data_IF_226019881985
#
_entry.id   IF_226019881985
#
_cell.length_a   1.000
_cell.length_b   1.000
_cell.length_c   1.000
_cell.angle_alpha   90.00
_cell.angle_beta   90.00
_cell.angle_gamma   90.00
#
_symmetry.space_group_name_H-M   'P 1'
#
loop_
_entity.id
_entity.type
_entity.pdbx_description
1 polymer ?
#
# COMPACT_ATOMS: atom_id res chain seq x y z
N UNK A 1 -22.98 5.19 29.28
CA UNK A 1 -22.45 5.38 28.34
C UNK A 1 -21.97 6.72 27.74
N UNK A 2 -20.92 6.96 27.71
CA UNK A 2 -20.32 8.10 26.72
C UNK A 2 -20.17 7.96 25.54
N UNK A 3 -20.19 9.02 24.96
CA UNK A 3 -20.48 9.53 23.30
C UNK A 3 -19.40 8.87 22.30
N UNK A 4 -18.06 8.64 22.89
CA UNK A 4 -17.08 7.90 22.07
C UNK A 4 -17.13 6.66 22.38
N UNK A 5 -17.43 5.95 23.48
CA UNK A 5 -18.06 4.79 23.32
C UNK A 5 -19.55 3.58 22.54
N UNK A 6 -20.24 5.04 22.80
CA UNK A 6 -21.55 4.89 21.79
C UNK A 6 -20.84 4.37 20.38
N UNK A 7 -20.19 5.10 19.62
CA UNK A 7 -19.53 5.34 17.90
C UNK A 7 -18.51 3.91 18.18
N UNK A 8 -17.97 3.43 19.25
CA UNK A 8 -16.61 2.44 19.12
C UNK A 8 -17.75 1.33 19.15
N UNK A 9 -19.20 1.19 19.45
CA UNK A 9 -19.73 0.21 19.74
C UNK A 9 -20.57 0.02 18.82
N UNK A 10 -21.25 1.51 17.70
CA UNK A 10 -21.66 1.22 16.42
C UNK A 10 -21.26 0.53 15.79
N UNK A 11 -19.39 1.11 15.31
CA UNK A 11 -18.74 0.59 14.63
C UNK A 11 -18.49 -0.84 14.79
N UNK A 12 -18.30 -1.60 15.79
CA UNK A 12 -18.14 -3.21 16.18
C UNK A 12 -19.81 -3.96 15.57
N UNK A 13 -21.09 -3.45 15.79
CA UNK A 13 -22.17 -3.73 15.25
C UNK A 13 -21.83 -3.79 13.69
N UNK A 14 -21.68 -3.02 13.14
CA UNK A 14 -21.59 -2.19 11.92
C UNK A 14 -20.69 -3.59 11.20
N UNK A 15 -19.25 -4.08 12.02
CA UNK A 15 -18.08 -4.58 11.45
C UNK A 15 -18.60 -6.37 11.70
N UNK A 16 -19.23 -6.64 12.83
CA UNK A 16 -20.21 -7.78 13.25
C UNK A 16 -20.85 -8.13 11.91
N UNK A 17 -21.97 -7.06 11.60
CA UNK A 17 -22.87 -7.03 11.18
C UNK A 17 -24.67 -7.32 11.77
N UNK A 18 -23.99 -7.02 12.81
CA UNK A 18 -25.17 -7.50 13.61
C UNK A 18 -26.71 -6.48 13.44
N UNK A 19 -27.63 -6.29 14.27
CA UNK A 19 -29.08 -5.16 13.47
C UNK A 19 -29.05 -4.21 14.58
N UNK A 20 -28.37 -3.30 14.67
CA UNK A 20 -28.08 -1.76 15.51
C UNK A 20 -29.31 -1.25 16.40
N UNK A 21 -30.32 -1.65 15.56
CA UNK A 21 -32.29 -1.24 16.36
C UNK A 21 -32.05 -2.31 17.53
N UNK A 22 -31.48 -3.45 17.64
CA UNK A 22 -31.74 -4.28 18.98
C UNK A 22 -30.93 -3.73 19.64
N UNK A 23 -29.78 -3.24 19.72
CA UNK A 23 -28.83 -2.68 20.86
C UNK A 23 -29.29 -1.91 21.71
N UNK A 24 -29.79 -2.03 22.94
CA UNK A 24 -30.19 -1.52 24.09
C UNK A 24 -29.14 -0.52 24.63
N UNK A 25 -28.12 -0.79 24.32
CA UNK A 25 -27.07 0.45 25.07
C UNK A 25 -27.03 1.47 24.22
N UNK A 26 -27.01 1.60 22.52
CA UNK A 26 -27.09 2.42 21.83
C UNK A 26 -28.37 3.10 21.44
N UNK A 27 -29.39 2.30 21.79
CA UNK A 27 -30.98 2.83 22.17
C UNK A 27 -31.11 3.56 23.35
N UNK A 28 -30.71 2.78 24.15
CA UNK A 28 -30.63 3.68 25.65
C UNK A 28 -29.74 5.15 25.36
N UNK A 29 -28.60 5.23 25.06
CA UNK A 29 -27.76 6.44 24.86
C UNK A 29 -28.89 7.55 23.99
N UNK A 30 -28.78 7.20 22.97
CA UNK A 30 -29.66 7.93 21.88
C UNK A 30 -30.53 8.29 22.74
N UNK A 31 -31.60 7.89 23.41
CA UNK A 31 -32.70 8.41 24.06
C UNK A 31 -32.04 9.44 24.92
N UNK A 32 -30.75 9.74 25.31
CA UNK A 32 -30.98 10.80 26.15
C UNK A 32 -29.47 12.00 25.82
N UNK A 33 -28.40 11.73 24.28
CA UNK A 33 -27.92 12.26 23.85
C UNK A 33 -28.13 12.78 22.55
N UNK A 34 -28.52 13.60 22.16
CA UNK A 34 -28.89 14.59 20.81
C UNK A 34 -28.44 14.11 19.53
N UNK A 35 -26.89 14.43 19.71
CA UNK A 35 -26.29 13.92 18.64
C UNK A 35 -25.72 12.29 18.58
N UNK A 36 -25.62 11.75 19.44
CA UNK A 36 -26.04 10.58 19.23
C UNK A 36 -27.10 10.05 18.59
N UNK A 37 -28.32 10.52 19.05
CA UNK A 37 -29.68 10.39 18.27
C UNK A 37 -29.70 10.60 17.32
N UNK A 38 -29.02 11.89 16.77
CA UNK A 38 -29.05 12.29 14.78
C UNK A 38 -28.04 10.92 14.47
N UNK A 39 -26.55 10.55 14.79
CA UNK A 39 -26.08 9.42 14.20
C UNK A 39 -26.93 8.26 14.23
N UNK A 40 -27.36 7.87 15.16
CA UNK A 40 -28.26 6.72 15.18
C UNK A 40 -28.99 6.63 14.17
N UNK A 41 -29.75 7.67 13.72
CA UNK A 41 -30.95 7.52 12.83
C UNK A 41 -30.21 8.12 11.32
N UNK A 42 -29.50 8.47 11.12
CA UNK A 42 -28.86 8.59 10.05
C UNK A 42 -28.31 7.29 9.59
N UNK A 43 -27.77 6.70 10.23
CA UNK A 43 -26.93 5.52 10.01
C UNK A 43 -28.20 4.50 9.65
N UNK A 44 -29.03 4.15 10.13
CA UNK A 44 -30.22 3.39 10.40
C UNK A 44 -30.98 4.03 9.24
N UNK A 45 -31.84 5.01 8.45
CA UNK A 45 -31.43 5.60 7.41
C UNK A 45 -30.85 4.90 5.82
N UNK A 46 -29.47 5.18 6.11
CA UNK A 46 -27.98 4.74 4.93
C UNK A 46 -28.60 2.78 4.77
N UNK A 47 -28.67 2.12 6.31
CA UNK A 47 -28.81 1.45 6.40
C UNK A 47 -30.28 0.54 5.52
N UNK A 48 -31.59 0.92 5.77
CA UNK A 48 -32.82 0.89 5.63
C UNK A 48 -32.68 1.37 4.02
N UNK A 49 -31.67 2.03 3.73
CA UNK A 49 -31.74 2.56 2.35
C UNK A 49 -30.81 1.25 0.82
N UNK A 50 -29.60 0.86 1.81
CA UNK A 50 -28.87 0.11 1.43
C UNK A 50 -29.44 -1.68 1.31
N UNK A 51 -30.68 -1.91 2.11
CA UNK A 51 -31.01 -2.95 2.02
C UNK A 51 -32.53 -2.74 1.33
N UNK A 52 -32.87 -1.66 1.10
CA UNK A 52 -33.72 -1.60 -0.60
C UNK A 52 -33.28 -1.48 -1.55
N UNK A 53 -31.91 -1.99 -2.16
CA UNK A 53 -31.46 -1.88 -3.33
C UNK A 53 -31.73 -3.03 -3.66
N UNK A 54 -31.68 -3.24 -4.83
CA UNK A 54 -31.99 -4.70 -5.34
C UNK A 54 -30.44 -5.52 -5.23
N UNK A 55 -30.63 -6.68 -4.43
CA UNK A 55 -29.47 -7.68 -4.37
C UNK A 55 -29.00 -7.52 -5.94
N UNK A 56 -27.80 -7.91 -6.38
CA UNK A 56 -27.11 -7.70 -7.49
C UNK A 56 -27.17 -9.58 -7.59
N UNK A 57 -27.18 -9.80 -8.75
CA UNK A 57 -27.42 -11.30 -9.04
C UNK A 57 -25.91 -11.84 -8.98
N UNK A 58 -25.90 -12.58 -7.87
CA UNK A 58 -24.77 -13.38 -7.21
C UNK A 58 -23.81 -14.10 -9.07
N UNK A 59 -23.06 -13.79 -9.60
CA UNK A 59 -22.41 -14.85 -10.57
C UNK A 59 -22.13 -15.62 -9.65
N UNK A 60 -22.40 -17.28 -9.92
CA UNK A 60 -21.69 -18.51 -9.27
C UNK A 60 -20.48 -18.61 -9.46
N UNK A 61 -19.60 -17.83 -10.35
CA UNK A 61 -18.47 -17.98 -10.26
C UNK A 61 -17.17 -17.05 -9.94
N UNK A 62 -17.93 -15.64 -9.23
CA UNK A 62 -17.12 -14.77 -8.95
C UNK A 62 -16.42 -15.05 -7.97
N UNK A 63 -16.41 -15.82 -6.98
CA UNK A 63 -15.56 -16.82 -6.17
C UNK A 63 -14.65 -17.36 -6.32
N UNK A 64 -14.60 -18.36 -7.55
CA UNK A 64 -13.64 -18.73 -8.46
C UNK A 64 -13.26 -17.78 -8.85
N UNK A 65 -13.32 -16.85 -9.73
CA UNK A 65 -12.45 -15.84 -10.64
C UNK A 65 -11.69 -14.80 -9.50
N UNK A 66 -11.81 -14.58 -8.24
CA UNK A 66 -11.37 -14.12 -7.38
C UNK A 66 -10.14 -14.68 -6.91
N UNK A 67 -10.67 -16.20 -6.30
CA UNK A 67 -9.43 -16.47 -6.09
C UNK A 67 -8.58 -17.05 -6.78
N UNK A 68 -9.34 -17.49 -7.80
CA UNK A 68 -7.77 -17.35 -9.68
C UNK A 68 -6.90 -16.32 -9.81
N UNK A 69 -7.70 -15.01 -9.60
CA UNK A 69 -6.94 -13.87 -10.01
C UNK A 69 -6.11 -13.66 -8.51
N UNK A 70 -6.25 -13.46 -7.63
CA UNK A 70 -5.20 -13.60 -6.61
C UNK A 70 -4.20 -15.10 -6.34
N UNK A 71 -4.24 -15.98 -7.25
CA UNK A 71 -3.39 -16.87 -7.02
C UNK A 71 -2.28 -16.44 -8.70
N UNK A 72 -3.09 -15.68 -9.43
CA UNK A 72 -1.99 -15.25 -10.42
C UNK A 72 -1.29 -14.25 -9.47
N UNK A 73 -1.70 -13.41 -9.16
CA UNK A 73 -0.79 -12.42 -8.23
C UNK A 73 -0.07 -12.88 -7.49
N UNK A 74 -0.60 -13.47 -6.35
CA UNK A 74 0.75 -14.59 -5.79
C UNK A 74 2.03 -15.15 -6.69
N UNK A 75 1.32 -16.03 -7.68
CA UNK A 75 2.55 -16.42 -8.84
C UNK A 75 3.10 -15.25 -8.84
N UNK A 76 2.94 -14.04 -9.54
CA UNK A 76 3.43 -12.85 -10.02
C UNK A 76 4.81 -12.25 -8.91
N UNK A 77 4.50 -12.01 -8.01
CA UNK A 77 4.54 -11.53 -6.80
C UNK A 77 6.28 -12.56 -5.94
N UNK A 78 5.90 -13.86 -6.08
CA UNK A 78 6.65 -15.01 -5.68
C UNK A 78 7.95 -14.87 -6.31
N UNK A 79 7.27 -15.22 -8.03
CA UNK A 79 8.25 -15.21 -9.71
C UNK A 79 9.46 -13.60 -9.35
N UNK A 80 8.79 -12.72 -9.11
CA UNK A 80 9.35 -11.27 -9.06
C UNK A 80 10.42 -11.10 -7.81
N UNK A 81 10.08 -11.94 -6.43
CA UNK A 81 11.06 -11.92 -5.55
C UNK A 81 12.26 -12.98 -6.00
N UNK A 82 12.16 -14.14 -6.81
CA UNK A 82 12.83 -14.64 -7.07
C UNK A 82 13.66 -13.64 -8.35
N UNK A 83 13.39 -13.85 -9.08
CA UNK A 83 14.28 -12.82 -9.94
C UNK A 83 14.68 -11.66 -9.68
N UNK A 84 14.59 -11.11 -8.28
CA UNK A 84 15.57 -9.98 -7.82
C UNK A 84 16.38 -10.49 -7.24
N UNK A 85 16.25 -11.58 -6.28
CA UNK A 85 17.59 -12.61 -5.67
C UNK A 85 18.37 -13.18 -6.42
N UNK A 86 18.17 -13.50 -7.73
CA UNK A 86 18.62 -13.80 -8.86
C UNK A 86 19.48 -13.27 -8.99
N UNK A 87 19.45 -12.18 -9.41
CA UNK A 87 19.97 -10.70 -9.85
C UNK A 87 20.69 -10.17 -9.17
N UNK A 88 20.46 -10.08 -7.44
CA UNK A 88 21.32 -9.96 -6.49
C UNK A 88 22.55 -11.05 -6.54
N UNK A 89 22.35 -12.29 -6.35
CA UNK A 89 23.57 -13.61 -6.07
C UNK A 89 24.35 -13.42 -7.63
N UNK A 90 23.61 -12.97 -8.99
CA UNK A 90 24.47 -12.53 -10.19
C UNK A 90 25.29 -11.27 -9.96
N UNK A 91 24.84 -10.47 -9.52
CA UNK A 91 25.72 -8.99 -9.30
C UNK A 91 26.82 -9.51 -8.42
N UNK A 92 26.78 -9.68 -7.25
CA UNK A 92 27.33 -10.35 -6.17
C UNK A 92 28.72 -11.18 -6.46
N UNK A 93 28.13 -12.21 -6.95
CA UNK A 93 29.00 -13.33 -7.83
C UNK A 93 29.95 -12.34 -9.01
N UNK A 94 29.39 -11.83 -9.78
CA UNK A 94 29.89 -10.68 -10.86
C UNK A 94 31.53 -9.82 -10.31
N UNK A 95 30.78 -9.63 -9.19
CA UNK A 95 32.05 -8.35 -8.35
C UNK A 95 32.83 -9.01 -7.74
N UNK A 96 32.73 -10.46 -7.10
CA UNK A 96 33.61 -11.24 -6.90
C UNK A 96 34.44 -11.75 -7.20
N UNK A 97 34.32 -11.48 -9.12
CA UNK A 97 35.36 -12.37 -10.72
C UNK A 97 36.00 -11.11 -11.27
N UNK A 98 35.52 -9.92 -10.82
CA UNK A 98 36.15 -8.62 -11.13
C UNK A 98 37.65 -8.53 -10.87
N UNK A 99 38.27 -8.58 -9.75
CA UNK A 99 39.76 -8.83 -9.36
C UNK A 99 40.27 -9.86 -10.08
N UNK A 100 39.86 -11.05 -10.57
CA UNK A 100 40.29 -12.59 -11.43
C UNK A 100 40.24 -11.82 -12.81
N UNK A 101 40.13 -10.77 -13.03
CA UNK A 101 39.72 -10.55 -14.33
C UNK A 101 40.89 -9.59 -14.73
N UNK A 102 41.47 -8.66 -13.48
CA UNK A 102 42.26 -7.74 -13.81
C UNK A 102 43.79 -7.26 -14.11
N UNK A 103 44.01 -8.78 -14.30
CA UNK A 103 45.45 -9.51 -14.66
C UNK A 103 46.08 -9.28 -16.05
N UNK A 104 44.71 -9.43 -16.94
CA UNK A 104 44.86 -9.85 -18.29
C UNK A 104 44.58 -8.91 -18.82
N UNK A 105 44.31 -7.60 -18.43
CA UNK A 105 44.33 -6.44 -19.17
C UNK A 105 45.83 -5.33 -19.28
N UNK A 106 46.62 -5.79 -18.71
CA UNK A 106 48.07 -5.11 -18.62
C UNK A 106 48.74 -5.04 -19.84
N UNK A 107 48.34 -6.11 -20.49
CA UNK A 107 48.92 -6.54 -21.98
C UNK A 107 48.64 -5.87 -22.95
N UNK A 108 47.57 -5.49 -23.00
CA UNK A 108 47.04 -4.31 -24.57
C UNK A 108 47.00 -3.23 -24.58
N UNK A 109 47.87 -2.13 -23.96
CA UNK A 109 48.23 -1.13 -23.63
C UNK A 109 48.95 -0.57 -24.39
N UNK A 110 49.62 -1.20 -25.71
CA UNK A 110 50.93 -0.49 -26.58
C UNK A 110 50.79 -1.08 -28.32
N UNK A 111 49.72 -0.73 -28.73
CA UNK A 111 48.98 -0.61 -29.76
C UNK A 111 48.54 0.65 -30.06
N UNK A 112 49.41 1.86 -30.18
CA UNK A 112 48.97 2.95 -31.10
C UNK A 112 49.15 2.87 -32.67
N UNK A 113 47.95 2.96 -33.42
CA UNK A 113 47.88 3.34 -34.69
C UNK A 113 47.01 1.78 -35.35
N UNK A 114 45.97 2.00 -35.48
CA UNK A 114 45.63 1.71 -37.25
C UNK A 114 44.20 2.43 -37.08
N UNK A 115 43.94 3.39 -37.62
CA UNK A 115 42.88 4.06 -37.77
C UNK A 115 41.82 3.67 -39.27
N UNK A 116 40.76 3.13 -38.98
CA UNK A 116 39.93 1.99 -39.76
C UNK A 116 38.75 2.80 -39.97
N UNK A 117 38.61 4.29 -41.10
CA UNK A 117 37.50 4.90 -41.26
C UNK A 117 36.15 3.98 -41.67
N UNK A 118 34.84 3.94 -40.57
CA UNK A 118 33.79 3.33 -40.86
C UNK A 118 33.04 3.37 -41.45
N UNK A 119 32.33 3.50 -42.89
CA UNK A 119 30.91 4.40 -42.87
C UNK A 119 29.82 4.33 -41.73
N UNK A 120 29.01 5.54 -42.33
CA UNK A 120 27.78 5.81 -41.77
C UNK A 120 26.58 5.18 -41.21
N UNK A 121 26.13 4.52 -40.76
CA UNK A 121 24.83 4.10 -40.82
C UNK A 121 23.34 5.19 -40.73
N UNK A 122 22.77 4.46 -41.46
CA UNK A 122 21.18 6.01 -41.73
C UNK A 122 20.58 5.57 -40.69
N UNK A 123 19.94 6.44 -40.18
CA UNK A 123 19.55 7.07 -38.77
C UNK A 123 17.97 6.28 -39.07
N UNK A 124 17.62 5.39 -37.96
CA UNK A 124 15.99 5.13 -37.76
C UNK A 124 15.82 6.06 -36.93
N UNK A 125 14.45 6.13 -37.11
CA UNK A 125 13.90 7.24 -36.00
C UNK A 125 12.90 6.73 -34.90
N UNK A 126 14.43 6.22 -34.28
CA UNK A 126 13.79 5.53 -32.73
C UNK A 126 13.46 7.07 -32.13
N UNK A 127 11.68 7.30 -31.47
CA UNK A 127 11.18 8.22 -30.79
C UNK A 127 12.11 8.90 -29.55
N UNK A 128 13.08 9.43 -29.88
CA UNK A 128 13.37 10.15 -28.80
C UNK A 128 13.06 11.14 -27.72
N UNK A 129 11.95 9.95 -26.93
CA UNK A 129 11.40 10.95 -25.43
C UNK A 129 12.94 11.84 -25.34
N UNK A 130 12.30 13.00 -24.82
CA UNK A 130 13.59 14.10 -24.64
C UNK A 130 14.05 14.16 -23.95
N UNK A 131 15.25 13.88 -23.40
CA UNK A 131 16.87 13.96 -22.67
C UNK A 131 15.79 15.22 -22.19
N UNK A 132 15.00 16.34 -22.27
CA UNK A 132 15.21 17.19 -21.38
C UNK A 132 14.17 16.80 -20.20
N UNK A 133 13.11 15.87 -20.92
CA UNK A 133 11.87 15.56 -20.06
C UNK A 133 12.32 14.77 -18.91
N UNK A 134 13.27 13.81 -18.62
CA UNK A 134 14.28 13.31 -17.83
C UNK A 134 15.30 14.21 -16.88
N UNK A 135 15.55 15.31 -17.45
CA UNK A 135 16.33 15.90 -16.48
C UNK A 135 15.33 16.90 -15.70
N UNK A 136 14.37 17.07 -15.72
CA UNK A 136 12.93 18.02 -15.38
C UNK A 136 12.30 17.29 -14.50
N UNK A 137 12.05 16.00 -14.63
CA UNK A 137 11.48 15.03 -13.69
C UNK A 137 12.39 14.33 -12.24
N UNK A 138 13.75 14.69 -13.10
CA UNK A 138 14.90 14.62 -11.90
C UNK A 138 15.24 15.59 -11.28
N UNK A 139 15.16 17.21 -11.39
CA UNK A 139 14.83 17.85 -10.37
C UNK A 139 13.79 18.08 -10.05
N UNK A 140 12.33 17.72 -10.49
CA UNK A 140 11.30 17.70 -9.81
C UNK A 140 11.56 16.37 -8.26
N UNK A 141 11.83 15.21 -8.94
CA UNK A 141 12.23 14.35 -7.61
C UNK A 141 13.40 14.45 -6.36
N UNK A 142 14.56 15.31 -6.85
CA UNK A 142 15.51 15.96 -6.14
C UNK A 142 14.72 17.30 -5.16
N UNK A 143 14.69 18.03 -5.58
CA UNK A 143 13.31 19.19 -5.05
C UNK A 143 12.56 18.36 -3.99
N UNK A 144 11.86 16.97 -3.98
CA UNK A 144 11.20 17.23 -3.66
C UNK A 144 11.46 15.80 -2.37
N UNK A 145 12.69 15.10 -2.84
CA UNK A 145 13.80 14.30 -1.49
C UNK A 145 14.76 15.39 -1.05
N UNK A 146 14.93 16.44 -1.27
CA UNK A 146 15.29 17.65 -0.13
C UNK A 146 13.83 18.07 0.64
N UNK A 147 12.92 18.08 0.53
CA UNK A 147 11.63 18.58 1.37
C UNK A 147 11.84 18.07 1.66
N UNK A 148 11.63 16.18 1.95
CA UNK A 148 11.41 15.10 2.17
C UNK A 148 12.47 14.89 3.38
N UNK A 149 13.56 14.95 3.39
CA UNK A 149 14.72 15.06 3.97
C UNK A 149 14.62 15.50 5.12
N UNK A 150 14.75 16.86 5.47
CA UNK A 150 14.41 18.28 6.07
C UNK A 150 13.69 17.81 7.01
N UNK A 151 12.39 17.16 6.93
CA UNK A 151 11.47 16.81 7.63
C UNK A 151 11.87 15.84 8.48
N UNK A 152 11.69 15.53 10.06
CA UNK A 152 11.99 13.96 10.83
C UNK A 152 10.62 13.43 10.11
N UNK A 153 10.73 12.14 9.91
CA UNK A 153 9.14 11.43 9.51
C UNK A 153 8.92 10.91 10.69
N UNK A 154 8.98 11.42 12.02
CA UNK A 154 8.44 11.00 13.40
C UNK A 154 7.65 12.56 13.50
N UNK A 155 7.14 13.61 13.44
CA UNK A 155 6.10 14.50 13.03
C UNK A 155 5.85 14.77 11.89
N UNK A 156 4.90 13.63 11.21
CA UNK A 156 4.03 13.47 10.61
C UNK A 156 2.51 13.96 11.73
N UNK A 157 2.01 14.63 12.44
CA UNK A 157 0.95 14.64 12.57
C UNK A 157 -0.46 13.79 12.21
N UNK A 158 -0.81 13.22 12.41
CA UNK A 158 -2.26 11.96 12.02
C UNK A 158 -3.03 13.01 10.76
N UNK A 159 -2.56 12.79 9.97
CA UNK A 159 -3.15 13.13 8.36
C UNK A 159 -4.76 13.42 8.64
N UNK A 160 -5.53 12.75 9.42
CA UNK A 160 -6.84 12.56 9.62
C UNK A 160 -7.05 14.20 10.17
N UNK A 161 -6.06 15.33 10.15
CA UNK A 161 -6.77 16.44 10.76
C UNK A 161 -6.66 17.06 9.70
N UNK A 162 -5.55 17.03 8.72
CA UNK A 162 -5.78 17.81 7.07
C UNK A 162 -7.01 17.41 5.85
N UNK A 163 -7.20 15.59 6.38
CA UNK A 163 -7.92 15.35 5.69
C UNK A 163 -9.44 14.99 5.85
N UNK A 164 -9.86 15.84 7.45
CA UNK A 164 -11.39 16.07 7.32
C UNK A 164 -12.54 16.13 6.82
N UNK A 165 -12.41 16.85 5.89
CA UNK A 165 -13.54 16.59 4.97
C UNK A 165 -13.34 15.62 3.82
N UNK A 166 -12.60 14.77 3.48
CA UNK A 166 -12.31 14.27 2.84
C UNK A 166 -11.88 12.72 2.56
N UNK A 167 -12.44 11.70 3.57
CA UNK A 167 -12.55 10.63 4.15
C UNK A 167 -11.96 9.69 3.14
N UNK A 168 -12.36 9.52 1.94
CA UNK A 168 -12.34 8.62 0.82
C UNK A 168 -11.02 8.36 0.55
N UNK A 169 -10.17 9.81 0.66
CA UNK A 169 -8.72 9.94 0.14
C UNK A 169 -7.62 9.66 1.20
N UNK A 170 -8.14 9.54 2.14
CA UNK A 170 -6.92 9.08 3.54
C UNK A 170 -6.59 7.96 3.66
N UNK A 171 -7.73 6.90 2.84
CA UNK A 171 -7.18 6.10 3.18
C UNK A 171 -6.43 4.92 2.07
N UNK A 172 -6.64 5.65 0.62
CA UNK A 172 -5.74 5.65 -0.33
C UNK A 172 -4.65 6.02 -0.07
N UNK A 173 -4.32 7.19 0.52
CA UNK A 173 -3.57 7.98 0.26
C UNK A 173 -2.42 7.42 1.38
N UNK A 174 -3.09 6.26 2.60
CA UNK A 174 -2.59 5.82 3.88
C UNK A 174 -1.75 4.38 3.05
N UNK A 175 -2.97 3.89 2.75
CA UNK A 175 -2.31 2.52 1.74
C UNK A 175 -0.56 3.04 0.33
N UNK A 176 -1.16 3.59 -0.31
CA UNK A 176 -0.22 4.05 -1.18
C UNK A 176 1.13 4.56 -0.60
N UNK A 177 1.41 5.23 1.15
CA UNK A 177 2.43 5.38 1.66
C UNK A 177 2.64 4.50 2.35
N UNK A 178 2.01 3.37 2.86
CA UNK A 178 2.26 1.97 3.37
C UNK A 178 2.93 1.22 2.02
N UNK A 179 2.54 1.03 0.86
CA UNK A 179 3.04 -0.10 0.30
C UNK A 179 4.11 0.89 -0.14
N UNK A 180 4.81 2.17 -0.65
CA UNK A 180 6.03 2.91 -0.66
C UNK A 180 7.11 2.58 -0.07
N UNK A 181 6.22 2.96 1.40
CA UNK A 181 7.42 2.47 2.34
C UNK A 181 7.86 0.83 2.60
N UNK A 182 6.67 0.19 1.98
CA UNK A 182 7.17 -1.59 2.04
C UNK A 182 7.89 -1.67 1.07
N UNK A 183 8.20 -0.75 -0.06
CA UNK A 183 9.21 -1.24 -1.59
C UNK A 183 10.22 -0.59 -1.46
N UNK A 184 10.43 0.47 -0.16
CA UNK A 184 12.34 0.59 -0.29
C UNK A 184 12.67 -0.15 1.02
N UNK A 185 14.09 -0.45 0.38
CA UNK A 185 15.31 -1.53 0.96
C UNK A 185 15.29 -0.56 2.02
N UNK A 186 15.47 -1.87 3.65
CA UNK A 186 15.81 -1.15 4.73
C UNK A 186 14.88 -0.95 5.71
N UNK A 187 13.62 -0.51 5.16
CA UNK A 187 12.88 -0.52 5.93
C UNK A 187 12.28 -1.79 6.85
N UNK A 188 12.75 -1.61 8.60
CA UNK A 188 12.90 -2.76 9.48
C UNK A 188 11.46 -3.08 9.50
N UNK A 189 10.87 -4.16 9.84
CA UNK A 189 9.40 -4.73 9.91
C UNK A 189 9.16 -4.02 11.04
N UNK A 190 8.03 -2.52 11.28
CA UNK A 190 7.87 -2.35 12.36
C UNK A 190 6.89 -3.55 13.48
N UNK A 191 7.39 -3.55 14.76
CA UNK A 191 7.06 -4.51 15.51
C UNK A 191 5.77 -5.28 15.32
N UNK A 192 5.50 -6.31 14.87
CA UNK A 192 4.32 -7.38 14.92
C UNK A 192 3.34 -6.96 16.03
N UNK A 193 2.69 -6.16 15.78
CA UNK A 193 1.28 -5.84 16.69
C UNK A 193 0.62 -7.20 16.50
N UNK A 194 0.48 -7.62 17.72
CA UNK A 194 0.75 -9.16 17.78
C UNK A 194 -0.80 -9.35 18.01
N UNK A 195 -1.67 -10.18 16.98
CA UNK A 195 -2.90 -9.91 16.29
C UNK A 195 -3.71 -10.38 17.60
N UNK A 196 -4.58 -9.49 18.12
CA UNK A 196 -5.92 -9.76 19.03
C UNK A 196 -6.83 -10.70 19.24
N UNK A 197 -6.48 -12.04 18.48
CA UNK A 197 -6.97 -13.16 18.22
C UNK A 197 -7.21 -13.79 20.22
N UNK A 198 -7.20 -13.21 20.82
CA UNK A 198 -6.99 -14.23 22.19
C UNK A 198 -8.02 -13.36 23.43
N UNK A 199 -8.73 -13.48 24.37
CA UNK A 199 -9.71 -14.58 23.99
C UNK A 199 -10.93 -14.19 24.13
N UNK A 200 -11.94 -14.75 23.96
CA UNK A 200 -13.57 -14.42 24.19
C UNK A 200 -14.20 -15.58 24.70
N UNK A 201 -13.56 -15.64 25.78
CA UNK A 201 -14.05 -17.15 26.40
C UNK A 201 -14.10 -16.73 28.07
N UNK A 202 -15.36 -15.61 28.58
CA UNK A 202 -15.68 -16.01 29.68
C UNK A 202 -17.40 -15.57 29.80
N UNK A 203 -17.97 -16.38 29.23
CA UNK A 203 -19.30 -15.63 29.27
C UNK A 203 -20.50 -17.06 29.11
N UNK A 204 -19.78 -18.02 30.25
CA UNK A 204 -20.79 -19.55 30.70
C UNK A 204 -20.82 -19.66 32.46
N UNK A 205 -20.84 -18.59 33.21
CA UNK A 205 -21.01 -18.69 34.46
C UNK A 205 -21.68 -17.76 35.11
N UNK A 206 -22.97 -17.66 35.10
CA UNK A 206 -24.31 -17.14 35.47
C UNK A 206 -25.46 -17.68 35.59
N UNK A 207 -25.35 -19.28 36.59
CA UNK A 207 -26.74 -20.16 36.33
C UNK A 207 -26.67 -20.49 37.96
#
# INVERSE_FOLDING_TARGET
>A
MQCAKFEQRLHQLLDDRENIEQDEMLSGHAKKCEECRVVLQTQSRILAGLRSLPSPKREQDLGHRVLDQLRVDQRKRKNRRFAVLALAMAASLLIALLPFAGDHVRLRQDRKGLALVTPAPHPETVNKMSKQETEDLRLVMHQFMLKFSDHPLGMFEPVDQLASGIRPLAITFNFALDTLRRTLPGYSEPQTIEPQAIYREFRSSLS
#
